data_IF_576651717466
#
_entry.id   IF_576651717466
#
_cell.length_a   1.000
_cell.length_b   1.000
_cell.length_c   1.000
_cell.angle_alpha   90.00
_cell.angle_beta   90.00
_cell.angle_gamma   90.00
#
_symmetry.space_group_name_H-M   'P 1'
#
loop_
_entity.id
_entity.type
_entity.pdbx_description
1 polymer ?
#
# COMPACT_ATOMS: atom_id res chain seq x y z
N UNK A 1 -2.13 3.76 7.22
CA UNK A 1 -1.93 2.71 6.35
C UNK A 1 -0.93 2.10 7.06
N UNK A 2 0.54 1.62 6.75
CA UNK A 2 1.06 1.27 7.44
C UNK A 2 1.55 1.10 8.68
N UNK A 3 1.02 2.26 9.29
CA UNK A 3 1.49 2.19 10.90
C UNK A 3 0.41 1.30 11.35
N UNK A 4 -1.14 0.94 10.85
CA UNK A 4 -1.65 0.51 11.49
C UNK A 4 -1.52 -1.44 11.18
N UNK A 5 -0.74 -1.23 10.01
CA UNK A 5 -0.02 -3.06 9.77
C UNK A 5 1.39 -3.14 10.59
N UNK A 6 1.88 -2.01 11.03
CA UNK A 6 2.78 -2.26 11.96
C UNK A 6 2.62 -2.95 13.20
N UNK A 7 1.41 -2.25 13.73
CA UNK A 7 0.68 -2.67 15.03
C UNK A 7 0.07 -4.10 14.90
N UNK A 8 0.11 -4.71 13.36
CA UNK A 8 -0.70 -5.77 13.43
C UNK A 8 0.55 -6.95 13.32
N UNK A 9 1.62 -6.48 13.69
CA UNK A 9 3.07 -7.25 13.17
C UNK A 9 3.40 -7.58 12.21
N UNK A 10 3.62 -6.75 11.62
CA UNK A 10 3.63 -6.81 9.82
C UNK A 10 5.26 -6.14 9.95
N UNK A 11 6.21 -6.42 9.12
CA UNK A 11 7.76 -6.03 8.61
C UNK A 11 7.81 -5.01 7.97
N UNK A 12 7.70 -3.64 8.61
CA UNK A 12 7.70 -2.69 7.49
C UNK A 12 9.21 -2.73 6.61
N UNK A 13 8.88 -2.62 4.94
CA UNK A 13 10.01 -2.80 4.35
C UNK A 13 10.26 -1.35 3.85
N UNK A 14 9.61 -0.42 3.67
CA UNK A 14 9.47 0.64 3.34
C UNK A 14 8.33 1.69 3.81
N UNK A 15 9.02 2.59 4.70
CA UNK A 15 8.09 3.85 4.92
C UNK A 15 7.47 4.75 3.60
N UNK A 16 5.89 5.12 4.04
CA UNK A 16 5.69 6.12 3.07
C UNK A 16 6.59 7.08 2.75
N UNK A 17 6.84 7.62 1.54
CA UNK A 17 6.94 8.52 0.75
C UNK A 17 6.46 9.23 -0.11
N UNK A 18 6.65 10.70 -0.66
CA UNK A 18 6.31 10.93 -1.86
C UNK A 18 7.04 10.43 -3.37
N UNK A 19 6.80 9.18 -3.78
CA UNK A 19 7.20 8.82 -4.78
C UNK A 19 6.60 7.78 -5.64
N UNK A 20 6.97 7.60 -6.59
CA UNK A 20 5.96 6.50 -7.70
C UNK A 20 5.03 5.40 -7.13
N UNK A 21 5.83 4.71 -6.35
CA UNK A 21 5.51 3.14 -5.75
C UNK A 21 5.33 3.46 -4.12
N UNK A 22 5.20 4.53 -3.57
CA UNK A 22 5.10 5.17 -2.04
C UNK A 22 5.65 4.09 -1.10
N UNK A 23 5.37 3.52 -0.54
CA UNK A 23 5.87 2.53 0.45
C UNK A 23 5.13 0.74 0.51
N UNK A 24 5.57 0.02 1.52
CA UNK A 24 5.75 -1.88 1.29
C UNK A 24 5.42 -2.07 2.90
N UNK A 25 4.91 -3.21 3.01
CA UNK A 25 4.88 -4.06 4.05
C UNK A 25 5.23 -5.75 4.01
N UNK A 26 5.59 -6.66 4.73
CA UNK A 26 5.57 -7.51 4.91
C UNK A 26 4.29 -8.55 6.05
N UNK A 27 3.61 -8.90 5.37
CA UNK A 27 2.56 -9.71 6.70
C UNK A 27 3.14 -10.77 7.55
N UNK A 28 2.72 -11.04 8.64
CA UNK A 28 3.46 -11.95 9.04
C UNK A 28 3.47 -13.18 8.97
N UNK A 29 2.58 -14.01 7.41
CA UNK A 29 2.44 -15.08 6.69
C UNK A 29 3.12 -14.65 5.49
N UNK A 30 4.39 -13.88 5.37
CA UNK A 30 5.61 -13.19 4.14
C UNK A 30 4.88 -12.98 2.90
N UNK A 31 3.85 -12.33 2.46
CA UNK A 31 3.52 -11.65 1.91
C UNK A 31 3.80 -10.46 2.04
N UNK A 32 4.35 -10.17 0.64
CA UNK A 32 4.69 -7.87 0.42
C UNK A 32 3.08 -7.69 -0.16
N UNK A 33 3.02 -6.56 0.57
CA UNK A 33 1.49 -5.55 0.13
C UNK A 33 2.56 -3.91 -0.26
N UNK A 34 2.13 -3.68 -1.10
CA UNK A 34 2.26 -2.10 -1.56
C UNK A 34 0.90 -1.37 -1.12
N UNK A 35 1.36 -0.11 -0.64
CA UNK A 35 0.37 0.91 -0.75
C UNK A 35 1.26 2.09 -0.73
N UNK A 36 0.63 2.49 -2.03
CA UNK A 36 0.55 3.93 -2.71
C UNK A 36 -0.90 4.89 -2.70
N UNK A 37 -0.62 6.01 -2.93
CA UNK A 37 -1.94 6.85 -3.37
C UNK A 37 -1.55 7.41 -4.76
N UNK A 38 -2.31 7.21 -5.58
CA UNK A 38 -2.28 7.43 -7.21
C UNK A 38 -3.28 7.77 -7.22
N UNK A 39 -3.66 9.37 -7.72
CA UNK A 39 -5.02 10.17 -7.77
C UNK A 39 -5.30 10.46 -9.29
N UNK A 40 -4.38 9.61 -10.17
CA UNK A 40 -5.14 9.30 -11.60
C UNK A 40 -5.29 8.38 -11.70
N UNK A 41 -5.84 7.14 -10.75
CA UNK A 41 -6.11 5.61 -11.07
C UNK A 41 -7.44 5.71 -10.37
N UNK A 42 -8.58 5.31 -10.50
CA UNK A 42 -9.92 4.51 -10.27
C UNK A 42 -9.80 3.10 -10.48
N UNK A 43 -10.04 2.65 -9.37
CA UNK A 43 -9.64 1.25 -8.98
C UNK A 43 -11.13 0.61 -9.14
N UNK A 44 -12.22 1.34 -9.27
CA UNK A 44 -13.24 0.57 -9.76
C UNK A 44 -13.53 0.51 -11.52
N UNK A 45 -14.90 -0.13 -11.52
CA UNK A 45 -15.46 -0.08 -13.31
C UNK A 45 -15.32 1.39 -13.63
N UNK A 46 -14.74 1.37 -14.88
CA UNK A 46 -15.13 2.72 -15.37
C UNK A 46 -16.80 2.93 -15.99
N UNK A 47 -17.42 3.78 -15.67
CA UNK A 47 -18.40 3.66 -15.65
C UNK A 47 -18.63 4.11 -17.36
N UNK A 48 -19.07 3.43 -18.12
CA UNK A 48 -19.45 3.54 -19.67
C UNK A 48 -20.96 4.45 -20.02
N UNK A 49 -20.58 5.18 -20.60
CA UNK A 49 -21.42 6.37 -21.00
C UNK A 49 -21.71 5.94 -22.33
#
# INVERSE_FOLDING_TARGET
MIAKAERAGAKIGKRPQDVFWGGYFEDPEGYYWEVAWNPGFYPGPKSEN
#
